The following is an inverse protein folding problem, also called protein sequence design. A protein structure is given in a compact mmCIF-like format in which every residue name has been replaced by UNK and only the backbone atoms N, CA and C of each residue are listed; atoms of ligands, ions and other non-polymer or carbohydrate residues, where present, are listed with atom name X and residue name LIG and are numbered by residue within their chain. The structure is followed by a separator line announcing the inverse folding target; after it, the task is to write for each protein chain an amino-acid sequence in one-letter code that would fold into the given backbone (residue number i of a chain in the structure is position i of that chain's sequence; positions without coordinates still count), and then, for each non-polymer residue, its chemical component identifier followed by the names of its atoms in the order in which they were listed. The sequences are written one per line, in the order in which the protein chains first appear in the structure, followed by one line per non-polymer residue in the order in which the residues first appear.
data_IF_857012140189
#
_entry.id   IF_857012140189
#
_cell.length_a   1.000
_cell.length_b   1.000
_cell.length_c   1.000
_cell.angle_alpha   90.00
_cell.angle_beta   90.00
_cell.angle_gamma   90.00
#
_symmetry.space_group_name_H-M   'P 1'
#
loop_
_entity.id
_entity.type
_entity.pdbx_description
1 polymer ?
#
# COMPACT_ATOMS: atom_id res chain seq x y z
N UNK A 1 23.52 67.68 -46.93
CA UNK A 1 23.65 66.33 -47.31
C UNK A 1 23.58 65.37 -45.64
N UNK A 2 24.27 65.79 -44.31
CA UNK A 2 24.49 65.41 -43.15
C UNK A 2 22.96 65.00 -42.14
N UNK A 3 22.04 66.11 -42.88
CA UNK A 3 20.87 66.42 -42.42
C UNK A 3 20.29 64.74 -42.78
N UNK A 4 19.58 64.58 -44.11
CA UNK A 4 19.09 63.50 -44.24
C UNK A 4 19.62 62.08 -44.37
N UNK A 5 20.73 61.91 -44.28
CA UNK A 5 21.35 60.94 -43.47
C UNK A 5 21.06 60.41 -42.24
N UNK A 6 20.78 61.45 -41.09
CA UNK A 6 20.82 61.23 -39.89
C UNK A 6 19.26 60.82 -39.49
N UNK A 7 17.97 61.46 -40.61
CA UNK A 7 17.17 60.77 -40.64
C UNK A 7 17.25 59.68 -41.34
N UNK A 8 17.63 59.29 -42.25
CA UNK A 8 17.55 58.19 -42.82
C UNK A 8 17.96 56.43 -41.55
N UNK A 9 19.36 57.10 -40.64
CA UNK A 9 19.72 56.18 -39.59
C UNK A 9 18.81 55.84 -38.97
N UNK A 10 18.07 57.31 -38.25
CA UNK A 10 17.36 57.27 -37.05
C UNK A 10 15.89 56.07 -37.90
N UNK A 11 15.43 56.13 -38.94
CA UNK A 11 14.57 55.48 -39.51
C UNK A 11 14.68 54.02 -39.25
N UNK A 12 16.16 53.44 -39.64
CA UNK A 12 16.67 52.50 -39.34
C UNK A 12 16.87 51.73 -38.07
N UNK A 13 17.15 52.84 -37.05
CA UNK A 13 17.32 52.00 -35.84
C UNK A 13 15.48 51.76 -35.28
N UNK A 14 14.91 52.89 -35.86
CA UNK A 14 13.60 52.78 -35.20
C UNK A 14 12.87 50.88 -35.59
N UNK A 15 13.11 50.59 -36.98
CA UNK A 15 12.27 49.84 -37.40
C UNK A 15 13.15 48.45 -36.52
N UNK A 16 14.65 48.46 -36.78
CA UNK A 16 15.31 47.65 -35.52
C UNK A 16 15.10 47.62 -33.98
N UNK A 17 14.31 48.67 -33.92
CA UNK A 17 13.72 48.21 -32.26
C UNK A 17 12.29 47.77 -31.88
N UNK A 18 11.86 47.17 -32.88
CA UNK A 18 10.77 46.81 -32.60
C UNK A 18 10.56 45.12 -32.45
N UNK A 19 11.43 44.92 -30.92
CA UNK A 19 11.21 43.70 -30.37
C UNK A 19 9.71 42.88 -30.46
N UNK A 20 10.07 41.82 -31.23
CA UNK A 20 8.16 41.14 -31.74
C UNK A 20 8.05 40.86 -29.97
N UNK A 21 6.83 41.29 -29.91
CA UNK A 21 6.40 40.95 -28.70
C UNK A 21 6.27 39.20 -28.42
N UNK A 22 6.95 38.85 -27.39
CA UNK A 22 7.01 37.45 -27.25
C UNK A 22 5.54 37.30 -26.71
N UNK A 23 4.59 36.40 -27.21
CA UNK A 23 3.46 35.48 -27.00
C UNK A 23 3.85 34.30 -26.08
N UNK A 24 3.56 35.35 -24.40
CA UNK A 24 3.60 34.06 -23.33
C UNK A 24 5.16 34.07 -22.95
N UNK A 25 4.92 33.29 -21.70
CA UNK A 25 6.25 32.84 -20.92
C UNK A 25 6.41 31.58 -20.93
N UNK A 26 7.50 31.04 -20.71
CA UNK A 26 7.83 30.00 -20.30
C UNK A 26 9.07 29.85 -19.30
N UNK A 27 8.70 29.48 -18.01
CA UNK A 27 9.61 29.31 -16.52
C UNK A 27 10.61 28.33 -17.12
N UNK A 28 12.12 28.60 -16.32
CA UNK A 28 13.04 28.18 -16.04
C UNK A 28 13.03 27.08 -15.22
N UNK A 29 11.79 27.33 -13.99
CA UNK A 29 12.16 26.83 -12.45
C UNK A 29 10.62 25.59 -12.49
N UNK A 30 9.88 25.02 -13.65
CA UNK A 30 9.43 24.33 -13.56
C UNK A 30 9.44 23.23 -12.13
N UNK A 31 8.47 22.34 -11.36
CA UNK A 31 9.01 21.43 -10.74
C UNK A 31 7.72 20.61 -10.04
N UNK A 32 8.34 19.92 -9.76
CA UNK A 32 7.13 19.13 -8.43
C UNK A 32 7.39 19.40 -7.41
N UNK A 33 6.33 19.53 -6.31
CA UNK A 33 6.09 19.95 -4.83
C UNK A 33 7.67 19.05 -3.92
N UNK A 34 7.63 18.01 -4.36
CA UNK A 34 8.72 16.94 -3.96
C UNK A 34 9.15 16.83 -4.82
N UNK A 35 10.30 16.77 -5.43
CA UNK A 35 11.45 16.30 -6.85
C UNK A 35 11.27 14.38 -6.24
N UNK A 36 11.79 14.32 -4.87
CA UNK A 36 11.62 12.67 -4.67
C UNK A 36 10.33 12.09 -4.79
N UNK A 37 10.08 11.14 -5.71
CA UNK A 37 8.97 10.26 -5.77
C UNK A 37 9.05 9.42 -5.26
N UNK A 38 7.93 8.67 -4.42
CA UNK A 38 8.41 7.55 -3.76
C UNK A 38 7.52 6.29 -4.70
N UNK A 39 7.79 5.40 -5.41
CA UNK A 39 7.11 4.40 -5.63
C UNK A 39 7.17 3.09 -4.88
N UNK A 40 6.03 3.05 -4.09
CA UNK A 40 5.78 2.22 -3.20
C UNK A 40 5.80 0.93 -3.83
N UNK A 41 6.59 -0.13 -3.75
CA UNK A 41 6.16 -1.00 -4.75
C UNK A 41 4.75 -2.10 -4.27
N UNK A 42 3.92 -2.28 -6.15
CA UNK A 42 2.59 -3.08 -5.73
C UNK A 42 1.76 -2.61 -5.12
N UNK A 43 1.67 -1.03 -4.92
CA UNK A 43 0.72 -0.22 -4.22
C UNK A 43 -0.33 -0.65 -5.49
N UNK A 44 -1.88 -0.46 -4.80
CA UNK A 44 -3.15 -0.20 -6.08
C UNK A 44 -3.11 0.65 -6.93
N UNK A 45 -2.52 1.97 -6.43
CA UNK A 45 -2.78 3.24 -6.82
C UNK A 45 -1.35 4.39 -5.98
N UNK A 46 -0.17 4.63 -6.36
CA UNK A 46 0.36 5.76 -6.06
C UNK A 46 0.45 6.49 -7.00
N UNK A 47 -0.22 8.04 -6.89
CA UNK A 47 0.42 9.22 -7.96
C UNK A 47 0.67 10.37 -7.35
N UNK A 48 1.84 10.91 -7.96
CA UNK A 48 2.51 11.88 -7.73
C UNK A 48 1.67 13.75 -7.56
N UNK A 49 2.26 14.48 -7.07
CA UNK A 49 1.86 15.81 -8.01
C UNK A 49 2.22 16.06 -8.80
N UNK A 50 1.67 17.32 -9.34
CA UNK A 50 1.82 17.64 -10.76
C UNK A 50 2.60 18.68 -10.95
N UNK A 51 3.55 18.64 -12.23
CA UNK A 51 4.43 19.47 -12.62
C UNK A 51 3.69 20.90 -12.10
N UNK A 52 4.18 21.68 -11.11
CA UNK A 52 4.27 22.88 -10.87
C UNK A 52 4.98 24.02 -12.30
N UNK A 53 4.27 24.38 -13.27
CA UNK A 53 4.84 25.26 -14.54
C UNK A 53 5.50 26.80 -14.01
N UNK A 54 5.58 27.04 -13.07
CA UNK A 54 5.90 28.28 -12.23
C UNK A 54 5.71 28.92 -13.20
N UNK A 55 4.28 29.82 -13.24
CA UNK A 55 3.68 30.87 -14.13
C UNK A 55 3.95 31.05 -15.65
N UNK A 56 4.16 29.66 -15.87
CA UNK A 56 4.21 29.45 -17.85
C UNK A 56 2.79 29.89 -17.81
N UNK A 57 2.66 30.38 -19.13
CA UNK A 57 1.36 30.36 -20.19
C UNK A 57 0.87 29.39 -20.67
N UNK A 58 -0.13 28.71 -20.27
CA UNK A 58 -0.75 27.58 -20.52
C UNK A 58 -1.46 27.71 -22.19
N UNK A 59 -1.55 27.01 -23.15
CA UNK A 59 -1.78 25.41 -22.80
C UNK A 59 0.27 24.99 -22.68
N UNK A 60 -0.11 23.97 -22.04
CA UNK A 60 1.64 23.11 -21.97
C UNK A 60 1.26 21.72 -21.56
N UNK A 61 2.32 21.09 -22.29
CA UNK A 61 2.23 19.75 -22.42
C UNK A 61 3.94 19.38 -21.71
N UNK A 62 3.90 17.90 -21.15
CA UNK A 62 5.17 17.20 -20.94
C UNK A 62 5.24 15.99 -21.82
N UNK A 63 6.82 15.52 -21.59
CA UNK A 63 7.09 14.43 -22.11
C UNK A 63 8.57 14.03 -21.39
N UNK A 64 8.25 12.71 -20.61
CA UNK A 64 9.13 12.06 -19.88
C UNK A 64 10.20 11.54 -20.78
N UNK A 65 11.26 12.00 -20.78
CA UNK A 65 12.49 11.37 -21.58
C UNK A 65 13.62 11.12 -20.25
N UNK A 66 14.45 10.38 -21.07
CA UNK A 66 15.77 9.80 -20.48
C UNK A 66 15.86 9.48 -19.15
N UNK A 67 14.70 8.21 -18.91
CA UNK A 67 14.65 7.37 -17.40
C UNK A 67 16.15 6.53 -17.40
N UNK A 68 16.84 6.85 -16.49
CA UNK A 68 18.24 6.35 -16.02
C UNK A 68 18.15 6.33 -14.76
N UNK A 69 18.85 5.06 -14.57
CA UNK A 69 19.77 5.37 -12.97
C UNK A 69 20.31 6.78 -12.64
N UNK A 70 20.59 6.87 -11.31
CA UNK A 70 21.44 8.02 -11.04
C UNK A 70 22.73 7.84 -11.53
N UNK A 71 23.40 6.92 -11.70
CA UNK A 71 24.77 6.62 -12.62
C UNK A 71 24.83 7.21 -13.67
N UNK A 72 23.39 7.21 -14.32
CA UNK A 72 23.62 7.83 -15.91
C UNK A 72 23.23 6.20 -16.56
N UNK A 73 23.55 5.12 -16.26
CA UNK A 73 23.23 4.14 -17.26
C UNK A 73 21.59 4.04 -17.23
N UNK A 74 21.02 3.44 -18.42
CA UNK A 74 20.04 2.98 -18.95
C UNK A 74 18.72 2.58 -17.70
N UNK A 75 17.64 3.20 -17.52
CA UNK A 75 16.63 2.25 -16.79
C UNK A 75 16.19 1.03 -17.10
N UNK A 76 15.80 0.04 -15.99
CA UNK A 76 15.77 -1.06 -15.97
C UNK A 76 14.84 -1.57 -17.35
N UNK A 77 14.53 -2.65 -17.95
CA UNK A 77 13.88 -3.01 -18.84
C UNK A 77 12.15 -2.92 -18.14
N UNK A 78 12.21 -3.26 -17.19
CA UNK A 78 10.75 -3.37 -15.77
C UNK A 78 10.38 -1.96 -16.04
N UNK A 79 10.61 -0.54 -16.59
CA UNK A 79 9.97 -0.22 -16.51
C UNK A 79 8.93 -0.13 -17.90
N UNK A 80 9.50 -0.46 -19.06
CA UNK A 80 8.84 -0.36 -20.28
C UNK A 80 8.19 -2.01 -20.61
N UNK A 81 8.00 -2.61 -19.80
CA UNK A 81 7.36 -4.28 -19.46
C UNK A 81 6.72 -4.30 -19.06
N UNK A 82 4.94 -4.68 -19.74
CA UNK A 82 3.92 -4.70 -19.54
C UNK A 82 3.70 -5.87 -18.32
N UNK A 83 2.88 -6.00 -17.32
CA UNK A 83 2.70 -7.14 -16.59
C UNK A 83 1.28 -7.39 -16.13
N UNK A 84 0.83 -8.70 -16.14
CA UNK A 84 -0.79 -8.89 -16.12
C UNK A 84 -0.84 -8.60 -14.58
N UNK A 85 -1.98 -8.07 -14.46
CA UNK A 85 -2.55 -7.55 -13.07
C UNK A 85 -3.91 -7.40 -13.32
N UNK A 86 -4.39 -7.67 -11.60
CA UNK A 86 -5.86 -8.02 -12.29
C UNK A 86 -6.65 -6.77 -11.50
N UNK A 87 -7.27 -6.13 -11.64
CA UNK A 87 -8.25 -4.88 -11.84
C UNK A 87 -10.11 -5.17 -11.89
N UNK A 88 -10.55 -4.11 -11.60
CA UNK A 88 -12.03 -4.32 -11.65
C UNK A 88 -12.44 -3.52 -12.52
N UNK A 89 -13.10 -3.73 -13.71
CA UNK A 89 -13.53 -3.61 -15.37
C UNK A 89 -14.05 -2.01 -14.67
N UNK A 90 -14.27 -1.22 -15.97
CA UNK A 90 -14.41 0.32 -15.80
C UNK A 90 -15.35 0.19 -15.33
N UNK A 91 -15.87 1.28 -14.06
CA UNK A 91 -17.24 1.46 -13.25
C UNK A 91 -17.39 0.53 -12.39
N UNK A 92 -16.81 -0.65 -12.20
CA UNK A 92 -17.15 -1.91 -11.11
C UNK A 92 -15.91 -1.50 -10.09
N UNK A 93 -16.51 -2.32 -8.84
CA UNK A 93 -15.75 -1.80 -7.51
C UNK A 93 -16.94 -3.27 -6.68
N UNK A 94 -15.49 -3.38 -5.68
CA UNK A 94 -16.37 -4.70 -4.44
C UNK A 94 -17.77 -3.73 -3.83
N UNK A 95 -18.55 -4.64 -3.81
CA UNK A 95 -19.99 -4.42 -2.88
C UNK A 95 -20.40 -6.14 -1.90
N UNK A 96 -20.08 -5.74 -0.68
CA UNK A 96 -19.84 -6.77 0.48
C UNK A 96 -21.46 -7.51 0.70
N UNK A 97 -22.49 -6.69 -0.23
CA UNK A 97 -23.75 -7.07 -0.15
C UNK A 97 -23.71 -8.17 -1.26
N UNK A 98 -23.45 -8.13 -2.44
CA UNK A 98 -23.57 -8.74 -3.65
C UNK A 98 -22.60 -9.49 -3.88
N UNK A 99 -20.94 -9.05 -3.88
CA UNK A 99 -20.20 -10.12 -3.75
C UNK A 99 -20.04 -10.64 -2.97
N UNK A 100 -20.69 -11.92 -2.93
CA UNK A 100 -20.52 -13.09 -1.33
C UNK A 100 -19.77 -14.34 -1.69
N UNK A 101 -19.68 -14.68 -3.12
CA UNK A 101 -18.38 -15.66 -3.71
C UNK A 101 -17.56 -15.30 -4.56
N UNK A 102 -16.27 -16.06 -4.59
CA UNK A 102 -15.03 -15.63 -5.93
C UNK A 102 -15.64 -15.63 -6.68
N UNK A 103 -16.70 -16.38 -7.21
CA UNK A 103 -17.34 -15.89 -8.95
C UNK A 103 -17.95 -14.57 -9.00
N UNK A 104 -18.55 -14.47 -7.76
CA UNK A 104 -19.42 -12.84 -8.50
C UNK A 104 -18.42 -11.93 -8.27
N UNK A 105 -17.29 -12.05 -7.37
CA UNK A 105 -16.40 -10.91 -7.34
C UNK A 105 -15.54 -11.02 -8.72
N UNK A 106 -14.83 -11.98 -9.14
CA UNK A 106 -14.40 -12.00 -10.57
C UNK A 106 -15.38 -12.00 -11.97
N UNK A 107 -16.69 -12.10 -11.80
CA UNK A 107 -17.52 -10.73 -12.74
C UNK A 107 -17.34 -9.52 -12.75
N UNK A 108 -16.68 -9.16 -11.78
CA UNK A 108 -16.33 -7.71 -12.22
C UNK A 108 -14.74 -7.14 -12.36
N UNK A 109 -14.21 -8.59 -12.11
CA UNK A 109 -12.54 -7.94 -12.38
C UNK A 109 -12.38 -8.61 -13.64
N UNK A 110 -11.28 -8.19 -14.47
CA UNK A 110 -10.28 -8.69 -15.64
C UNK A 110 -9.31 -8.26 -15.46
N UNK A 111 -8.71 -9.68 -16.03
CA UNK A 111 -6.84 -9.21 -15.84
C UNK A 111 -6.62 -8.60 -17.55
N UNK A 112 -5.39 -7.44 -17.06
CA UNK A 112 -4.90 -6.45 -18.05
C UNK A 112 -3.72 -6.84 -18.22
N UNK A 113 -3.21 -6.29 -18.94
CA UNK A 113 -1.49 -6.13 -19.22
C UNK A 113 -1.21 -4.51 -18.96
N UNK A 114 -0.47 -4.30 -18.35
CA UNK A 114 -0.32 -3.27 -18.08
C UNK A 114 1.40 -2.83 -17.69
N UNK A 115 1.68 -1.27 -17.75
CA UNK A 115 3.12 -0.84 -17.54
C UNK A 115 3.15 -0.65 -16.25
N UNK A 116 3.78 -0.34 -15.15
CA UNK A 116 4.16 -0.77 -13.89
C UNK A 116 3.60 1.03 -13.01
N UNK A 117 4.38 1.94 -14.63
CA UNK A 117 3.83 3.30 -14.82
C UNK A 117 3.11 4.14 -15.50
N UNK A 118 2.97 5.00 -15.46
CA UNK A 118 2.09 6.21 -16.61
C UNK A 118 2.48 7.59 -16.20
N UNK A 119 3.26 7.93 -17.10
CA UNK A 119 3.08 9.77 -16.67
C UNK A 119 2.16 10.80 -17.87
N UNK A 120 1.19 11.47 -17.37
CA UNK A 120 0.26 11.82 -17.71
C UNK A 120 0.98 13.12 -18.66
N UNK A 121 1.14 13.14 -19.83
CA UNK A 121 1.62 14.27 -20.78
C UNK A 121 0.73 15.51 -20.49
N UNK A 122 -0.48 15.64 -19.66
CA UNK A 122 -1.16 17.21 -19.55
C UNK A 122 -0.88 17.67 -18.11
N UNK A 123 -0.80 16.75 -16.62
CA UNK A 123 -0.13 17.36 -15.71
C UNK A 123 1.36 16.98 -14.86
N UNK A 124 1.98 15.99 -16.23
CA UNK A 124 3.33 15.95 -15.71
C UNK A 124 3.06 14.61 -14.34
N UNK A 125 1.88 14.15 -13.94
CA UNK A 125 1.94 13.74 -13.12
C UNK A 125 2.43 11.89 -13.67
N UNK A 126 3.01 11.22 -12.26
CA UNK A 126 3.69 9.62 -12.55
C UNK A 126 2.46 8.79 -11.59
N UNK A 127 1.79 8.00 -12.24
CA UNK A 127 0.87 7.38 -11.42
C UNK A 127 1.74 5.73 -11.62
N UNK A 128 1.70 5.18 -10.55
CA UNK A 128 2.43 3.77 -10.36
C UNK A 128 0.98 2.90 -10.28
N UNK A 129 0.96 1.61 -10.46
CA UNK A 129 0.14 0.46 -10.26
C UNK A 129 0.67 -0.68 -9.31
N UNK A 130 -0.61 -1.89 -9.41
CA UNK A 130 -0.04 -3.17 -9.11
C UNK A 130 1.67 -3.59 -9.71
N UNK A 131 1.42 -3.43 -11.16
CA UNK A 131 2.66 -3.63 -12.03
C UNK A 131 4.24 -3.19 -11.38
N UNK A 132 3.77 -2.17 -10.99
CA UNK A 132 5.35 -1.82 -9.82
C UNK A 132 6.20 -2.42 -8.63
N UNK A 133 5.48 -3.57 -8.42
CA UNK A 133 5.83 -4.73 -7.79
C UNK A 133 6.71 -5.23 -8.16
N UNK A 134 7.19 -5.16 -10.02
CA UNK A 134 8.22 -5.78 -10.38
C UNK A 134 9.52 -4.85 -10.81
N UNK A 135 9.31 -3.42 -10.42
CA UNK A 135 10.59 -2.49 -10.92
C UNK A 135 11.43 -2.97 -9.44
N UNK A 136 12.68 -2.67 -9.65
CA UNK A 136 14.23 -3.23 -9.05
C UNK A 136 14.32 -2.13 -8.30
N UNK A 137 14.76 -2.26 -7.05
CA UNK A 137 14.62 -0.93 -6.17
C UNK A 137 15.60 -0.42 -6.71
N UNK A 138 15.95 1.56 -6.01
CA UNK A 138 16.62 1.88 -6.67
C UNK A 138 16.35 3.49 -6.89
N UNK A 139 17.01 4.24 -7.75
CA UNK A 139 16.81 6.11 -7.75
C UNK A 139 17.00 5.66 -9.40
N UNK A 140 16.42 6.26 -9.40
CA UNK A 140 15.96 6.63 -11.18
C UNK A 140 15.80 8.16 -11.79
N UNK A 141 16.77 9.01 -12.35
CA UNK A 141 16.02 10.10 -12.76
C UNK A 141 15.52 10.25 -14.26
N UNK A 142 14.78 11.19 -14.08
CA UNK A 142 14.37 11.71 -15.55
C UNK A 142 14.34 12.89 -16.32
N UNK A 143 14.26 13.15 -17.57
CA UNK A 143 14.63 14.37 -18.17
C UNK A 143 12.73 14.59 -18.38
N UNK A 144 12.40 16.15 -18.45
CA UNK A 144 11.13 16.24 -19.14
C UNK A 144 11.32 17.46 -20.14
N UNK A 145 10.83 17.36 -21.02
CA UNK A 145 10.78 18.39 -22.08
C UNK A 145 8.66 19.24 -21.89
N UNK A 146 8.85 20.56 -21.79
CA UNK A 146 7.65 21.07 -21.75
C UNK A 146 7.33 22.26 -22.63
N UNK A 147 5.99 22.13 -23.47
CA UNK A 147 5.64 22.59 -24.68
C UNK A 147 4.70 23.42 -24.14
N UNK A 148 5.09 24.91 -24.98
CA UNK A 148 3.75 26.05 -24.34
C UNK A 148 3.67 26.72 -25.49
N UNK A 149 3.11 27.63 -25.98
CA UNK A 149 3.40 28.54 -26.92
C UNK A 149 3.96 29.44 -26.80
N UNK A 150 5.24 29.12 -26.33
CA UNK A 150 6.66 29.89 -26.47
C UNK A 150 7.05 29.08 -27.03
N UNK A 151 7.13 28.20 -26.91
CA UNK A 151 8.50 27.20 -27.63
C UNK A 151 8.10 25.83 -26.67
N UNK A 152 9.34 25.30 -27.09
CA UNK A 152 10.07 23.57 -26.43
C UNK A 152 11.16 23.90 -25.61
N UNK A 153 11.00 23.60 -24.11
CA UNK A 153 12.38 23.52 -23.40
C UNK A 153 12.12 21.82 -22.80
N UNK A 154 13.80 21.72 -22.73
CA UNK A 154 14.11 20.48 -22.35
C UNK A 154 14.57 20.89 -20.66
N UNK A 155 14.22 20.01 -19.61
CA UNK A 155 14.58 20.00 -17.65
C UNK A 155 15.49 18.86 -17.77
N UNK A 156 16.67 19.17 -17.66
CA UNK A 156 17.12 17.60 -17.46
C UNK A 156 16.78 17.31 -15.90
N UNK A 157 17.11 16.33 -15.36
CA UNK A 157 16.76 15.80 -13.97
C UNK A 157 15.93 15.97 -13.45
N UNK A 158 14.53 16.53 -13.85
CA UNK A 158 13.95 17.08 -13.15
C UNK A 158 13.20 16.86 -11.44
N UNK A 159 12.97 15.35 -11.90
CA UNK A 159 12.74 14.78 -10.13
C UNK A 159 13.60 13.48 -10.61
N UNK A 160 13.70 12.74 -9.02
CA UNK A 160 14.10 11.22 -9.07
C UNK A 160 12.76 10.60 -8.33
N UNK A 161 12.80 9.51 -9.08
CA UNK A 161 11.69 8.23 -8.49
C UNK A 161 12.35 7.34 -7.63
N UNK A 162 12.16 6.89 -6.85
CA UNK A 162 12.94 5.98 -5.68
C UNK A 162 11.68 4.78 -5.54
N UNK A 163 12.37 3.91 -5.89
CA UNK A 163 11.65 2.32 -5.92
C UNK A 163 11.67 2.06 -4.84
N UNK A 164 11.17 1.76 -4.03
CA UNK A 164 11.17 1.50 -2.47
C UNK A 164 10.29 0.47 -2.12
N UNK A 165 10.48 -0.21 -1.43
CA UNK A 165 9.53 -1.30 -0.87
C UNK A 165 8.35 -0.65 -0.03
N UNK A 166 6.69 -0.78 0.48
CA UNK A 166 6.01 -0.28 1.07
C UNK A 166 6.60 -0.53 2.52
N UNK A 167 6.68 0.53 3.47
CA UNK A 167 7.21 0.25 4.95
C UNK A 167 5.74 -0.67 5.48
N UNK A 168 6.22 -0.96 7.05
CA UNK A 168 5.03 -1.88 7.39
C UNK A 168 3.53 -1.08 7.89
N UNK A 169 3.57 0.43 7.57
CA UNK A 169 2.27 1.00 8.19
C UNK A 169 1.72 1.50 7.21
N UNK A 170 2.17 1.01 5.61
CA UNK A 170 1.77 0.89 4.31
C UNK A 170 1.22 -0.10 3.96
N UNK A 171 1.29 -1.52 4.57
CA UNK A 171 0.92 -2.90 4.99
C UNK A 171 0.19 -3.28 5.17
N UNK A 172 0.16 -2.87 6.69
CA UNK A 172 -0.79 -3.50 8.13
C UNK A 172 -1.10 -2.46 9.05
N UNK A 173 -1.93 -2.35 9.54
CA UNK A 173 -2.26 -1.54 10.90
C UNK A 173 -2.83 -2.50 11.90
N UNK A 174 -2.60 -2.03 12.98
CA UNK A 174 -2.93 -2.56 14.27
C UNK A 174 -3.76 -1.72 15.53
N UNK A 175 -5.10 -2.12 15.92
CA UNK A 175 -5.72 -1.34 16.56
C UNK A 175 -6.18 -1.89 18.06
N UNK A 176 -6.30 -2.78 18.63
CA UNK A 176 -6.14 -3.65 19.51
C UNK A 176 -4.91 -4.65 19.79
N UNK A 177 -4.57 -4.96 20.62
CA UNK A 177 -3.99 -5.94 21.34
C UNK A 177 -3.29 -6.50 22.23
N UNK A 178 -4.69 -7.04 22.97
CA UNK A 178 -5.10 -6.71 24.49
C UNK A 178 -4.87 -8.67 25.04
N UNK A 179 -4.43 -8.86 25.95
CA UNK A 179 -4.27 -10.09 26.53
C UNK A 179 -4.69 -10.36 28.45
N UNK A 180 -5.76 -11.26 28.33
CA UNK A 180 -6.32 -11.43 29.71
C UNK A 180 -6.35 -13.01 30.48
N UNK A 181 -5.23 -13.60 31.26
CA UNK A 181 -5.45 -14.63 32.28
C UNK A 181 -7.24 -14.78 32.11
N UNK A 182 -7.44 -15.83 32.26
CA UNK A 182 -9.28 -16.19 32.52
C UNK A 182 -8.71 -17.39 33.64
N UNK A 183 -9.50 -17.14 35.30
CA UNK A 183 -9.56 -18.38 35.82
C UNK A 183 -10.88 -19.58 35.14
N UNK A 184 -10.39 -20.45 34.56
CA UNK A 184 -11.13 -21.74 34.57
C UNK A 184 -12.03 -22.23 35.18
N UNK A 185 -12.04 -21.38 36.67
CA UNK A 185 -12.87 -22.01 38.13
C UNK A 185 -13.70 -20.87 38.55
N UNK A 186 -13.36 -19.85 38.65
CA UNK A 186 -13.86 -18.47 39.27
C UNK A 186 -14.49 -17.92 38.17
N UNK A 187 -14.21 -17.89 36.82
CA UNK A 187 -14.43 -17.00 35.63
C UNK A 187 -14.10 -15.37 35.84
N UNK A 188 -13.00 -15.70 36.95
CA UNK A 188 -12.23 -14.27 36.92
C UNK A 188 -11.27 -14.00 35.82
N UNK A 189 -11.66 -12.56 35.65
CA UNK A 189 -10.23 -12.10 34.53
C UNK A 189 -9.52 -11.26 35.22
N UNK A 190 -8.15 -11.10 35.00
CA UNK A 190 -6.90 -11.12 35.16
C UNK A 190 -5.71 -10.50 34.10
N UNK A 191 -6.04 -9.24 34.21
CA UNK A 191 -4.54 -8.69 33.46
C UNK A 191 -3.45 -9.38 33.11
N UNK A 192 -3.02 -9.46 31.93
CA UNK A 192 -1.58 -10.26 31.69
C UNK A 192 -0.62 -9.17 30.97
N UNK A 193 0.39 -9.93 30.00
CA UNK A 193 1.08 -9.00 28.97
C UNK A 193 0.24 -8.93 28.29
N UNK A 194 0.24 -7.69 27.15
CA UNK A 194 -0.23 -8.21 25.88
C UNK A 194 0.62 -8.75 25.14
N UNK A 195 0.06 -9.13 23.86
CA UNK A 195 0.11 -9.90 22.90
C UNK A 195 0.87 -8.68 21.91
N UNK A 196 2.28 -9.37 21.62
CA UNK A 196 3.33 -8.54 20.05
C UNK A 196 2.82 -9.51 18.95
N UNK A 197 1.82 -8.17 18.28
CA UNK A 197 1.70 -8.60 16.72
C UNK A 197 2.69 -7.92 15.84
N UNK A 198 3.02 -8.70 14.97
CA UNK A 198 4.00 -8.88 13.57
C UNK A 198 3.19 -9.32 12.30
N UNK A 199 3.45 -8.70 11.82
CA UNK A 199 3.16 -8.91 9.98
C UNK A 199 4.26 -9.10 9.40
N UNK A 200 4.48 -10.08 8.49
CA UNK A 200 5.72 -10.17 7.45
C UNK A 200 5.25 -10.76 6.01
N UNK A 201 5.58 -9.67 5.18
CA UNK A 201 5.20 -10.14 3.74
C UNK A 201 5.99 -10.77 3.35
N UNK A 202 5.78 -12.09 2.31
CA UNK A 202 6.93 -13.51 2.14
C UNK A 202 6.69 -13.27 0.53
N UNK A 203 5.83 -12.80 -0.19
CA UNK A 203 5.65 -12.83 -1.24
C UNK A 203 4.86 -11.65 -1.73
N UNK A 204 4.46 -11.07 -3.30
CA UNK A 204 3.89 -10.27 -3.34
C UNK A 204 2.44 -11.20 -4.44
N UNK A 205 2.26 -12.56 -4.34
CA UNK A 205 1.37 -13.19 -5.04
C UNK A 205 0.35 -13.88 -4.24
N UNK A 206 -0.68 -13.68 -4.42
CA UNK A 206 -2.29 -13.83 -3.92
C UNK A 206 -2.72 -12.84 -2.91
N UNK A 207 -3.73 -13.20 -2.37
CA UNK A 207 -4.17 -12.56 -1.46
C UNK A 207 -4.35 -13.83 -0.11
N UNK A 208 -3.59 -13.88 0.96
CA UNK A 208 -3.26 -14.92 1.65
C UNK A 208 -2.66 -14.44 3.00
N UNK A 209 -3.48 -14.65 4.37
CA UNK A 209 -2.90 -14.49 5.51
C UNK A 209 -2.52 -16.17 6.02
N UNK A 210 -1.22 -15.96 6.55
CA UNK A 210 -1.09 -17.37 7.50
C UNK A 210 -1.31 -16.67 8.84
N UNK A 211 -2.12 -17.02 10.21
CA UNK A 211 -2.15 -16.20 11.02
C UNK A 211 -1.54 -17.42 12.11
N UNK A 212 -0.40 -17.12 12.86
CA UNK A 212 0.39 -17.77 13.92
C UNK A 212 0.09 -17.32 14.98
N UNK A 213 -0.08 -18.19 15.97
CA UNK A 213 -0.25 -17.80 17.86
C UNK A 213 1.01 -18.46 18.34
N UNK A 214 1.83 -18.05 19.01
CA UNK A 214 2.59 -18.29 19.42
C UNK A 214 3.45 -18.07 21.08
N UNK A 215 3.69 -19.12 21.44
CA UNK A 215 4.08 -18.89 22.93
C UNK A 215 5.72 -18.06 23.33
N UNK A 216 6.22 -17.39 24.13
CA UNK A 216 7.22 -16.55 24.26
C UNK A 216 7.87 -17.22 23.94
N UNK A 217 8.38 -18.55 23.54
CA UNK A 217 9.62 -19.49 23.47
C UNK A 217 9.36 -18.76 21.33
N UNK A 218 8.11 -18.78 20.94
CA UNK A 218 8.47 -19.18 19.50
C UNK A 218 7.55 -20.14 19.45
N UNK A 219 7.25 -20.82 19.66
CA UNK A 219 6.19 -22.22 19.89
C UNK A 219 4.71 -22.08 19.62
N UNK A 220 4.70 -22.46 18.50
CA UNK A 220 3.21 -22.26 18.07
C UNK A 220 2.06 -23.40 18.56
N UNK A 221 0.80 -22.77 19.25
CA UNK A 221 -0.23 -23.59 19.44
C UNK A 221 -0.89 -23.92 18.30
N UNK A 222 -1.31 -25.13 18.41
CA UNK A 222 -2.51 -25.72 16.88
C UNK A 222 -3.75 -25.79 17.38
N UNK A 223 -4.03 -25.57 16.27
CA UNK A 223 -5.53 -24.52 15.88
C UNK A 223 -6.39 -26.01 15.49
N UNK A 224 -5.59 -27.22 14.76
CA UNK A 224 -6.57 -27.88 14.33
C UNK A 224 -5.96 -28.89 15.46
N UNK A 225 -5.53 -29.10 16.52
CA UNK A 225 -5.84 -30.22 17.88
C UNK A 225 -6.55 -29.43 19.00
N UNK A 226 -7.11 -28.06 18.61
CA UNK A 226 -7.99 -27.35 20.35
C UNK A 226 -7.08 -26.67 21.03
N UNK A 227 -6.04 -26.33 20.65
CA UNK A 227 -5.35 -25.24 21.28
C UNK A 227 -5.30 -24.10 21.21
N UNK A 228 -6.38 -23.88 20.13
CA UNK A 228 -7.05 -22.43 19.90
C UNK A 228 -8.27 -22.86 19.44
N UNK A 229 -9.27 -22.15 20.73
CA UNK A 229 -10.80 -22.43 20.64
C UNK A 229 -11.57 -20.82 20.57
N UNK A 230 -12.82 -20.48 19.62
CA UNK A 230 -13.19 -19.44 20.08
C UNK A 230 -13.67 -18.76 21.63
N UNK A 231 -13.97 -17.44 21.41
CA UNK A 231 -14.29 -17.27 22.82
C UNK A 231 -15.86 -16.35 22.89
N UNK A 232 -16.70 -17.77 22.63
CA UNK A 232 -17.67 -17.88 22.83
C UNK A 232 -18.84 -17.39 21.56
N UNK A 233 -19.34 -16.32 21.39
CA UNK A 233 -19.98 -15.74 20.33
C UNK A 233 -19.48 -14.60 19.64
N UNK A 234 -18.32 -14.27 20.10
CA UNK A 234 -17.47 -13.35 19.74
C UNK A 234 -16.56 -13.50 18.77
N UNK A 235 -16.47 -12.43 17.55
CA UNK A 235 -15.95 -11.98 16.13
C UNK A 235 -14.73 -13.31 16.31
N UNK A 236 -14.30 -14.02 15.42
CA UNK A 236 -12.89 -14.46 14.96
C UNK A 236 -12.50 -14.38 13.79
N UNK A 237 -10.78 -14.68 13.54
CA UNK A 237 -10.90 -14.61 12.15
C UNK A 237 -11.52 -15.31 11.05
N UNK A 238 -12.35 -16.52 11.41
CA UNK A 238 -13.53 -16.90 10.52
C UNK A 238 -14.22 -16.21 10.26
N UNK A 239 -14.70 -14.97 10.84
CA UNK A 239 -16.07 -14.93 10.58
C UNK A 239 -15.59 -13.11 9.56
N UNK A 240 -14.51 -12.96 9.08
CA UNK A 240 -13.99 -12.44 8.38
C UNK A 240 -13.83 -12.90 6.99
N UNK A 241 -13.46 -14.46 6.95
CA UNK A 241 -13.17 -15.19 5.60
C UNK A 241 -14.33 -15.48 5.17
N UNK A 242 -15.05 -14.11 4.20
CA UNK A 242 -15.78 -14.60 2.90
C UNK A 242 -15.87 -15.22 2.29
N UNK A 243 -14.84 -15.06 1.24
CA UNK A 243 -14.48 -15.93 0.04
C UNK A 243 -14.38 -17.53 0.44
N UNK A 244 -12.91 -17.62 0.95
CA UNK A 244 -12.86 -18.75 1.53
C UNK A 244 -12.61 -19.38 2.47
N UNK A 245 -13.24 -20.66 3.25
CA UNK A 245 -13.00 -20.92 4.63
C UNK A 245 -11.34 -20.87 5.30
N UNK A 246 -11.75 -20.90 6.25
CA UNK A 246 -10.17 -20.71 7.03
C UNK A 246 -9.68 -22.46 7.35
N UNK A 247 -8.25 -22.60 6.76
CA UNK A 247 -7.82 -23.81 7.02
C UNK A 247 -6.96 -24.01 7.92
N UNK A 248 -7.29 -24.82 8.99
CA UNK A 248 -6.59 -25.05 10.29
C UNK A 248 -5.25 -26.19 10.01
N UNK A 249 -4.10 -25.83 10.56
CA UNK A 249 -3.36 -26.64 10.16
C UNK A 249 -2.80 -26.59 11.68
N UNK A 250 -1.56 -27.38 11.80
CA UNK A 250 -0.92 -27.66 13.12
C UNK A 250 -0.14 -26.48 13.27
N UNK A 251 0.12 -25.82 13.07
CA UNK A 251 0.85 -24.73 13.11
C UNK A 251 0.28 -22.94 12.97
N UNK A 252 -1.21 -23.27 11.99
CA UNK A 252 -1.47 -22.02 11.44
C UNK A 252 -3.37 -21.86 11.26
N UNK A 253 -3.96 -20.31 11.47
CA UNK A 253 -4.97 -20.52 11.03
C UNK A 253 -4.54 -19.69 9.26
N UNK A 254 -5.13 -20.01 8.12
CA UNK A 254 -5.27 -20.00 6.72
C UNK A 254 -6.32 -19.34 5.80
N UNK A 255 -6.39 -17.61 5.45
CA UNK A 255 -6.92 -17.63 4.86
C UNK A 255 -6.76 -16.94 3.27
N UNK A 256 -7.44 -17.20 2.61
CA UNK A 256 -7.32 -16.69 0.95
C UNK A 256 -8.56 -15.45 0.82
N UNK A 257 -7.91 -14.61 0.89
CA UNK A 257 -8.94 -13.66 1.33
C UNK A 257 -9.67 -12.76 -0.34
N UNK A 258 -9.12 -13.23 -0.55
CA UNK A 258 -9.49 -12.44 -2.39
C UNK A 258 -9.21 -11.29 -2.91
N UNK A 259 -9.39 -10.23 -1.97
CA UNK A 259 -9.05 -8.72 -2.22
C UNK A 259 -8.78 -8.43 -0.93
N UNK A 260 -7.90 -7.30 -1.07
CA UNK A 260 -7.50 -5.96 0.50
C UNK A 260 -8.59 -4.71 0.11
N UNK A 261 -8.72 -4.35 1.58
CA UNK A 261 -7.97 -4.13 2.62
C UNK A 261 -8.95 -5.76 3.73
N UNK A 262 -7.53 -6.52 4.15
CA UNK A 262 -8.52 -7.63 4.98
C UNK A 262 -8.28 -7.52 6.60
N UNK A 263 -9.51 -7.44 7.14
CA UNK A 263 -11.27 -7.86 7.09
C UNK A 263 -11.46 -6.71 6.32
N UNK A 264 -12.48 -6.76 5.18
CA UNK A 264 -12.93 -5.98 4.50
C UNK A 264 -14.07 -4.83 5.39
N UNK A 265 -14.72 -5.44 6.22
CA UNK A 265 -15.65 -4.83 6.82
C UNK A 265 -15.79 -5.39 8.29
N UNK A 266 -15.91 -4.35 8.88
CA UNK A 266 -16.40 -4.70 10.28
C UNK A 266 -17.05 -5.22 10.55
N UNK A 267 -17.48 -6.02 11.84
CA UNK A 267 -18.33 -7.25 12.12
C UNK A 267 -19.23 -6.61 13.35
N UNK A 268 -20.60 -6.33 12.66
CA UNK A 268 -21.39 -5.69 13.30
C UNK A 268 -22.50 -7.07 13.63
N UNK A 269 -23.06 -6.85 14.88
CA UNK A 269 -24.01 -7.59 15.13
C UNK A 269 -25.42 -6.71 15.47
N UNK A 270 -26.73 -6.94 15.44
CA UNK A 270 -27.88 -5.93 15.93
C UNK A 270 -27.69 -5.33 16.75
N UNK A 271 -26.40 -5.85 18.28
CA UNK A 271 -26.58 -5.40 19.49
C UNK A 271 -25.46 -4.74 19.59
N UNK A 272 -24.12 -4.81 18.48
CA UNK A 272 -22.75 -4.86 19.07
C UNK A 272 -21.89 -4.85 17.54
N UNK A 273 -21.46 -3.35 17.83
CA UNK A 273 -20.19 -3.26 16.97
C UNK A 273 -18.56 -3.60 17.54
N UNK A 274 -18.79 -4.90 17.07
CA UNK A 274 -17.19 -5.49 17.23
C UNK A 274 -16.04 -4.63 16.45
N UNK A 275 -16.09 -3.85 15.48
CA UNK A 275 -15.09 -3.16 14.28
C UNK A 275 -14.75 -4.36 14.26
N UNK A 276 -12.96 -4.81 13.82
CA UNK A 276 -12.14 -5.63 13.27
C UNK A 276 -11.83 -6.81 14.23
N UNK A 277 -12.17 -6.45 15.42
CA UNK A 277 -11.98 -7.63 16.77
C UNK A 277 -12.07 -9.03 16.50
N UNK A 278 -11.13 -9.85 17.08
CA UNK A 278 -10.92 -11.20 16.91
C UNK A 278 -10.74 -11.74 18.21
N UNK A 279 -11.57 -12.52 18.77
CA UNK A 279 -11.26 -13.17 20.04
C UNK A 279 -10.96 -14.67 19.86
N UNK A 280 -10.02 -15.00 21.06
CA UNK A 280 -10.10 -16.41 21.21
C UNK A 280 -9.60 -16.94 22.34
N UNK A 281 -9.82 -18.17 23.08
CA UNK A 281 -8.86 -18.94 24.01
C UNK A 281 -7.89 -19.92 24.28
N UNK A 282 -6.97 -19.54 24.53
CA UNK A 282 -5.91 -20.90 24.63
C UNK A 282 -6.42 -21.62 25.84
N UNK A 283 -7.10 -22.90 26.03
CA UNK A 283 -7.10 -23.69 27.20
C UNK A 283 -6.32 -23.49 28.18
N UNK A 284 -6.05 -23.53 29.54
CA UNK A 284 -5.21 -23.92 30.42
C UNK A 284 -4.50 -25.31 30.63
N UNK A 285 -5.01 -26.52 29.97
CA UNK A 285 -4.60 -27.48 29.17
C UNK A 285 -3.29 -27.39 28.65
N UNK A 286 -3.68 -26.34 27.74
CA UNK A 286 -2.32 -26.53 26.82
C UNK A 286 -1.13 -24.64 26.86
N UNK A 287 -1.67 -24.12 27.87
CA UNK A 287 -0.67 -23.15 28.17
C UNK A 287 -0.47 -22.95 29.62
N UNK A 288 0.67 -22.45 29.82
CA UNK A 288 1.23 -21.61 31.85
C UNK A 288 1.29 -20.38 31.44
N UNK A 289 0.42 -19.25 31.95
CA UNK A 289 1.19 -18.25 32.18
C UNK A 289 1.75 -17.76 33.15
N UNK A 290 3.36 -16.95 33.10
CA UNK A 290 3.73 -16.52 34.00
C UNK A 290 3.93 -15.96 34.99
N UNK A 291 3.72 -15.96 36.40
CA UNK A 291 3.47 -14.93 37.50
C UNK A 291 2.13 -15.71 37.83
N UNK A 292 1.24 -16.29 37.07
CA UNK A 292 -0.25 -16.67 37.42
C UNK A 292 -0.28 -18.21 38.64
N UNK A 293 -1.15 -18.59 39.50
CA UNK A 293 -0.95 -19.33 40.10
C UNK A 293 -1.22 -20.72 39.30
N UNK A 294 -0.56 -21.47 39.15
CA UNK A 294 -0.37 -22.98 38.35
C UNK A 294 -1.36 -23.72 38.85
N UNK A 295 -2.16 -23.86 40.24
CA UNK A 295 -3.13 -24.89 40.68
C UNK A 295 -4.93 -24.82 40.42
N UNK A 296 -4.74 -23.20 39.99
CA UNK A 296 -6.64 -23.22 39.22
C UNK A 296 -6.26 -23.44 37.77
N UNK A 297 -5.25 -23.15 37.36
CA UNK A 297 -5.62 -22.85 35.38
C UNK A 297 -6.29 -22.17 34.96
N UNK A 298 -5.21 -21.19 34.53
CA UNK A 298 -5.61 -20.08 33.76
C UNK A 298 -5.65 -20.41 32.18
N UNK A 299 -6.95 -19.42 31.37
CA UNK A 299 -7.00 -19.73 30.12
C UNK A 299 -6.24 -18.54 29.36
N UNK A 300 -5.66 -18.26 28.62
CA UNK A 300 -4.73 -16.55 27.82
C UNK A 300 -6.96 -17.33 27.08
N UNK A 301 -7.00 -15.40 27.35
CA UNK A 301 -7.99 -14.98 26.67
C UNK A 301 -7.28 -13.79 25.32
N UNK A 302 -7.26 -13.60 24.56
CA UNK A 302 -6.67 -12.67 23.93
C UNK A 302 -7.66 -12.00 22.96
N UNK A 303 -7.31 -10.94 22.73
CA UNK A 303 -8.14 -10.17 21.65
C UNK A 303 -7.30 -9.15 21.11
N UNK A 304 -7.43 -8.66 19.70
CA UNK A 304 -6.88 -8.32 19.08
C UNK A 304 -7.62 -7.97 17.52
N UNK A 305 -6.90 -6.36 16.92
CA UNK A 305 -7.72 -5.75 16.04
C UNK A 305 -6.27 -5.83 14.92
N UNK A 306 -6.91 -5.95 13.72
CA UNK A 306 -5.78 -6.00 12.92
C UNK A 306 -6.35 -5.86 11.02
N UNK A 307 -5.57 -5.07 10.66
CA UNK A 307 -6.03 -5.15 9.19
C UNK A 307 -4.78 -4.77 8.09
N UNK A 308 -5.26 -6.20 7.09
CA UNK A 308 -3.57 -5.85 5.87
C UNK A 308 -4.39 -5.01 4.80
N UNK A 309 -3.85 -4.21 4.12
CA UNK A 309 -4.35 -3.16 3.15
C UNK A 309 -3.83 -3.37 1.54
N UNK A 310 -2.84 -3.76 1.41
CA UNK A 310 -2.41 -4.72 0.43
C UNK A 310 -2.44 -6.02 0.74
N UNK A 311 -2.49 -6.79 -0.99
CA UNK A 311 -2.79 -7.97 -1.21
C UNK A 311 -1.43 -8.44 -1.08
N UNK A 312 -0.44 -10.35 -1.70
CA UNK A 312 -0.06 -10.48 -1.49
C UNK A 312 0.01 -11.95 -0.41
N UNK A 313 0.88 -12.44 0.44
CA UNK A 313 0.91 -13.48 0.82
C UNK A 313 1.90 -13.14 2.39
N UNK A 314 0.80 -13.04 3.50
CA UNK A 314 1.68 -12.68 4.34
C UNK A 314 1.57 -13.65 5.56
N UNK A 315 2.67 -13.57 6.83
CA UNK A 315 2.87 -13.92 7.91
C UNK A 315 1.95 -13.17 8.89
N UNK A 316 1.46 -12.97 9.72
CA UNK A 316 1.09 -12.30 10.88
C UNK A 316 0.63 -13.18 12.17
N UNK A 317 2.00 -12.97 13.18
CA UNK A 317 2.27 -14.01 14.36
C UNK A 317 1.85 -12.83 15.45
N UNK A 318 0.85 -13.56 16.37
CA UNK A 318 0.54 -12.99 17.56
C UNK A 318 1.17 -14.41 18.62
N UNK A 319 2.63 -13.21 19.28
CA UNK A 319 3.30 -13.99 20.05
C UNK A 319 2.64 -13.61 21.69
N UNK A 320 2.81 -14.29 22.32
CA UNK A 320 2.26 -13.91 24.00
C UNK A 320 3.36 -14.11 24.91
N UNK A 321 3.73 -12.74 25.32
CA UNK A 321 5.58 -12.95 25.77
C UNK A 321 5.69 -13.07 27.09
N UNK A 322 4.67 -13.65 28.04
CA UNK A 322 4.58 -14.25 29.41
C UNK A 322 3.75 -15.84 29.20
N UNK A 323 3.61 -16.40 28.17
CA UNK A 323 2.61 -17.46 28.11
C UNK A 323 4.07 -18.91 27.61
N UNK A 324 3.78 -19.70 28.12
CA UNK A 324 4.83 -20.77 27.70
C UNK A 324 3.50 -22.01 27.16
N UNK A 325 3.97 -23.03 25.86
CA UNK A 325 3.05 -23.70 25.49
C UNK A 325 3.64 -24.82 26.44
N UNK A 326 2.47 -26.06 26.78
CA UNK A 326 2.98 -27.36 27.17
C UNK A 326 3.67 -28.51 27.06
#
# INVERSE_FOLDING_TARGET
MKRRYIILLAAVVSLAACKKIQNGFQSDFIRYKDNNLYAKRGLILYQSDRINADGSTPPYTYKMLNLRKADGSPAPVEFKTSYDITVFKAGQSFDATTDTTVELLNKKREKISALPMYFNETSGQLTFNKASANLPLGQYVFDVQMTNPTGTKLFKSLATINVVDPTTDDLFVITDDVANGFNDVTGSVTPMRNPIITCTKVNNNGARVILKMVDKNGRTFNPKNGEIIKRGDRPTFENYAKFNPVIKTDTAMICDFEIAPFPLTKYVTPTTDWGFLMYYRIPSTYAKIDNFPTNVGFSVNPRWSWQLKLEGTYVIQVQFPDVTKK
#
